data_IF_221765066338
#
_entry.id   IF_221765066338
#
_cell.length_a   1.000
_cell.length_b   1.000
_cell.length_c   1.000
_cell.angle_alpha   90.00
_cell.angle_beta   90.00
_cell.angle_gamma   90.00
#
_symmetry.space_group_name_H-M   'P 1'
#
loop_
_entity.id
_entity.type
_entity.pdbx_description
1 polymer ?
#
# COMPACT_ATOMS: atom_id res chain seq x y z
N UNK A 1 9.71 -32.01 -32.87
CA UNK A 1 8.15 -31.42 -32.46
C UNK A 1 8.67 -31.07 -30.12
N UNK A 2 8.94 -32.45 -29.85
CA UNK A 2 9.76 -32.27 -28.58
C UNK A 2 10.58 -30.60 -28.06
N UNK A 3 11.35 -30.93 -28.51
CA UNK A 3 12.76 -29.77 -28.73
C UNK A 3 11.92 -28.14 -28.71
N UNK A 4 10.71 -28.17 -29.09
CA UNK A 4 9.87 -26.81 -30.05
C UNK A 4 9.36 -26.61 -28.41
N UNK A 5 8.41 -27.27 -27.81
CA UNK A 5 7.39 -27.76 -26.82
C UNK A 5 8.50 -27.22 -25.54
N UNK A 6 9.87 -27.95 -25.45
CA UNK A 6 10.43 -27.35 -24.38
C UNK A 6 10.97 -26.00 -24.06
N UNK A 7 11.10 -25.68 -25.28
CA UNK A 7 11.37 -23.93 -25.47
C UNK A 7 9.80 -23.41 -25.73
N UNK A 8 8.82 -23.60 -25.70
CA UNK A 8 7.95 -22.88 -25.89
C UNK A 8 7.34 -22.54 -24.00
N UNK A 9 7.39 -23.68 -23.09
CA UNK A 9 7.20 -23.98 -21.80
C UNK A 9 8.44 -22.82 -21.11
N UNK A 10 9.65 -23.40 -21.57
CA UNK A 10 10.70 -22.54 -20.65
C UNK A 10 10.43 -20.80 -21.43
N UNK A 11 9.92 -20.61 -22.26
CA UNK A 11 9.46 -19.49 -22.58
C UNK A 11 8.22 -18.35 -21.86
N UNK A 12 7.59 -19.24 -21.67
CA UNK A 12 5.84 -19.11 -20.65
C UNK A 12 6.59 -19.12 -19.26
N UNK A 13 7.44 -19.91 -18.91
CA UNK A 13 7.84 -19.58 -17.39
C UNK A 13 8.99 -18.17 -17.15
N UNK A 14 9.43 -18.31 -18.29
CA UNK A 14 10.29 -16.61 -17.98
C UNK A 14 9.54 -15.71 -17.72
N UNK A 15 8.13 -15.65 -18.67
CA UNK A 15 7.28 -14.44 -18.93
C UNK A 15 6.13 -14.12 -17.59
N UNK A 16 6.28 -15.59 -17.11
CA UNK A 16 5.60 -15.26 -15.99
C UNK A 16 6.38 -15.08 -14.78
N UNK A 17 6.97 -15.25 -14.80
CA UNK A 17 8.21 -14.61 -13.43
C UNK A 17 8.37 -12.45 -13.84
N UNK A 18 7.78 -12.43 -14.62
CA UNK A 18 8.50 -10.54 -14.97
C UNK A 18 7.07 -9.69 -14.29
N UNK A 19 6.17 -10.62 -13.56
CA UNK A 19 5.06 -9.91 -12.57
C UNK A 19 5.56 -9.22 -11.34
N UNK A 20 6.75 -9.53 -10.89
CA UNK A 20 7.30 -8.50 -9.68
C UNK A 20 7.09 -6.55 -9.74
N UNK A 21 5.72 -6.97 -9.18
CA UNK A 21 5.33 -5.55 -9.39
C UNK A 21 6.47 -4.33 -8.60
N UNK A 22 6.42 -3.30 -9.94
CA UNK A 22 7.13 -2.38 -9.39
C UNK A 22 5.85 -1.31 -8.48
N UNK A 23 6.28 -1.23 -7.30
CA UNK A 23 5.75 -0.50 -6.61
C UNK A 23 6.36 0.89 -7.11
N UNK A 24 4.95 1.82 -7.66
CA UNK A 24 5.09 3.19 -8.88
C UNK A 24 5.72 3.99 -7.44
N UNK A 25 6.81 4.21 -7.06
CA UNK A 25 7.30 5.21 -6.42
C UNK A 25 8.79 5.25 -6.16
N UNK A 26 9.26 6.63 -6.06
CA UNK A 26 10.92 6.66 -6.25
C UNK A 26 11.51 5.67 -4.61
N UNK A 27 12.67 4.53 -4.98
CA UNK A 27 13.17 4.32 -3.42
C UNK A 27 13.19 4.92 -2.26
N UNK A 28 12.58 4.68 -1.43
CA UNK A 28 13.06 5.49 0.12
C UNK A 28 12.06 6.73 0.21
N UNK A 29 10.73 6.77 -0.89
CA UNK A 29 9.70 7.76 -0.81
C UNK A 29 8.73 7.29 -0.34
N UNK A 30 7.92 7.68 0.83
CA UNK A 30 6.46 7.00 1.34
C UNK A 30 5.20 7.70 0.21
N UNK A 31 4.87 7.01 -0.53
CA UNK A 31 3.68 6.81 -1.48
C UNK A 31 1.87 6.87 -0.91
N UNK A 32 1.58 8.15 -1.14
CA UNK A 32 0.20 8.30 -0.65
C UNK A 32 -1.01 7.78 -1.60
N UNK A 33 -1.97 7.21 -0.99
CA UNK A 33 -3.05 6.97 -1.65
C UNK A 33 -3.69 8.19 -2.16
N UNK A 34 -4.35 8.19 -3.85
CA UNK A 34 -4.94 9.08 -4.35
C UNK A 34 -6.15 9.36 -3.47
N UNK A 35 -7.17 10.50 -3.11
CA UNK A 35 -7.78 11.01 -2.35
C UNK A 35 -8.88 11.51 -3.39
N UNK A 36 -8.46 11.58 -4.37
CA UNK A 36 -9.78 12.80 -5.32
C UNK A 36 -11.08 11.37 -5.36
N UNK A 37 -12.23 12.64 -4.86
CA UNK A 37 -13.37 11.51 -4.80
C UNK A 37 -13.38 10.13 -3.85
N UNK A 38 -12.87 10.91 -2.97
CA UNK A 38 -13.09 10.11 -1.47
C UNK A 38 -13.54 10.83 -0.23
N UNK A 39 -13.93 10.61 0.40
CA UNK A 39 -15.19 11.49 1.59
C UNK A 39 -13.08 11.66 3.05
N UNK A 40 -11.92 11.13 2.49
CA UNK A 40 -11.00 11.45 3.48
C UNK A 40 -10.08 13.02 3.09
N UNK A 41 -10.28 13.71 3.74
CA UNK A 41 -9.81 15.01 3.64
C UNK A 41 -8.35 14.89 3.98
N UNK A 42 -7.86 14.36 4.40
CA UNK A 42 -6.64 14.22 4.54
C UNK A 42 -5.54 12.68 5.51
N UNK A 43 -4.33 12.98 5.34
CA UNK A 43 -3.61 11.66 5.86
C UNK A 43 -2.27 12.16 6.17
N UNK A 44 -1.85 12.09 6.92
CA UNK A 44 -0.64 12.44 8.03
C UNK A 44 -0.09 11.28 8.25
N UNK A 45 1.18 11.26 8.40
CA UNK A 45 2.01 10.25 8.62
C UNK A 45 3.59 10.50 9.32
N UNK A 46 4.49 9.64 10.32
CA UNK A 46 5.79 10.04 10.29
C UNK A 46 6.15 10.14 8.74
N UNK A 47 7.49 10.54 8.08
CA UNK A 47 8.32 10.37 7.20
C UNK A 47 8.97 9.13 7.04
N UNK A 48 9.62 8.43 7.96
CA UNK A 48 10.85 7.57 8.56
C UNK A 48 10.08 6.65 9.56
N UNK A 49 9.86 5.27 8.77
CA UNK A 49 10.00 4.00 9.60
C UNK A 49 11.57 3.73 9.87
N UNK A 50 11.55 3.66 11.36
CA UNK A 50 12.48 3.06 11.88
C UNK A 50 12.35 1.69 12.58
N UNK A 51 13.35 1.10 12.49
CA UNK A 51 13.36 0.07 12.97
C UNK A 51 13.13 -0.11 14.83
N UNK A 52 11.96 -1.23 14.94
CA UNK A 52 11.72 -0.96 16.50
C UNK A 52 11.41 0.09 17.10
N UNK A 53 10.79 1.26 16.21
CA UNK A 53 10.17 2.40 16.65
C UNK A 53 8.99 1.90 15.95
N UNK A 54 7.69 2.83 16.76
CA UNK A 54 6.47 2.78 16.52
C UNK A 54 6.48 3.94 15.38
N UNK A 55 5.29 3.52 14.62
CA UNK A 55 5.39 4.91 13.00
C UNK A 55 3.44 4.88 13.30
N UNK A 56 3.80 6.21 13.42
CA UNK A 56 2.21 6.75 13.10
C UNK A 56 1.29 7.41 11.71
N UNK A 57 -0.02 7.14 11.98
CA UNK A 57 -0.34 7.97 11.13
C UNK A 57 -1.85 8.50 11.88
N UNK A 58 -2.50 9.38 10.94
CA UNK A 58 -3.90 9.94 11.05
C UNK A 58 -4.88 9.66 9.71
N UNK A 59 -6.20 9.72 9.87
CA UNK A 59 -6.84 9.87 8.76
C UNK A 59 -8.06 10.62 9.39
N UNK A 60 -7.95 12.27 8.38
CA UNK A 60 -8.85 12.82 8.80
C UNK A 60 -10.12 12.87 7.78
N UNK A 61 -11.46 12.46 8.52
CA UNK A 61 -12.53 12.34 7.55
C UNK A 61 -13.49 13.67 7.23
N UNK A 62 -13.74 14.35 6.08
CA UNK A 62 -14.57 15.21 5.85
C UNK A 62 -15.63 14.69 6.92
N UNK A 63 -16.08 16.18 7.20
CA UNK A 63 -17.16 16.85 8.37
C UNK A 63 -18.31 16.20 8.32
N UNK A 64 -19.05 16.60 6.90
CA UNK A 64 -20.28 16.27 5.72
C UNK A 64 -20.51 14.46 6.05
N UNK A 65 -19.43 13.89 5.95
CA UNK A 65 -19.41 12.65 5.77
C UNK A 65 -19.60 11.75 6.83
N UNK A 66 -18.96 12.33 8.04
CA UNK A 66 -18.85 11.93 9.92
C UNK A 66 -19.90 12.36 10.22
N UNK A 67 -21.07 13.50 9.72
CA UNK A 67 -22.33 13.45 9.98
C UNK A 67 -23.32 12.49 9.38
N UNK A 68 -22.74 12.14 8.35
CA UNK A 68 -24.25 11.23 7.47
C UNK A 68 -23.36 9.57 7.74
N UNK A 69 -22.54 9.62 9.01
CA UNK A 69 -22.43 8.22 9.65
C UNK A 69 -21.10 7.47 9.44
N UNK A 70 -20.56 8.54 7.61
CA UNK A 70 -19.21 7.66 7.11
C UNK A 70 -18.07 7.61 8.49
N UNK A 71 -17.64 5.80 8.39
CA UNK A 71 -16.52 6.03 9.84
C UNK A 71 -15.01 4.95 8.29
N UNK A 72 -14.42 5.08 9.00
CA UNK A 72 -13.31 4.21 8.72
C UNK A 72 -13.00 2.87 9.30
N UNK A 73 -13.34 1.80 8.70
CA UNK A 73 -13.33 0.46 9.39
C UNK A 73 -12.18 0.18 9.51
N UNK A 74 -10.95 0.20 8.68
CA UNK A 74 -9.96 -0.89 8.35
C UNK A 74 -9.30 -0.13 7.77
N UNK A 75 -7.65 0.11 7.92
CA UNK A 75 -6.86 0.78 6.98
C UNK A 75 -5.51 -0.78 6.83
N UNK A 76 -5.09 -1.00 5.67
CA UNK A 76 -3.89 -2.02 5.53
C UNK A 76 -2.84 -0.91 5.16
N UNK A 77 -1.75 -0.98 5.97
CA UNK A 77 -0.05 -0.09 5.87
C UNK A 77 0.90 -1.24 4.65
N UNK A 78 1.54 -0.73 3.77
CA UNK A 78 2.68 -1.80 3.24
C UNK A 78 3.47 -0.87 3.10
N UNK A 79 4.92 -1.65 3.91
CA UNK A 79 6.13 -1.33 4.28
C UNK A 79 6.73 -1.66 2.79
N UNK A 80 7.46 -0.77 2.07
CA UNK A 80 8.56 -0.79 1.03
C UNK A 80 9.93 -0.84 1.77
N UNK A 81 10.56 -1.62 1.61
CA UNK A 81 12.38 -1.40 2.22
C UNK A 81 13.12 -0.81 0.46
N UNK A 82 13.89 -0.01 0.38
CA UNK A 82 14.90 0.79 -0.58
C UNK A 82 15.47 -0.43 -1.45
N UNK A 83 15.30 -1.93 -0.49
CA UNK A 83 15.85 -2.73 -1.95
C UNK A 83 15.07 -3.19 -2.94
N UNK A 84 14.08 -2.49 -3.27
CA UNK A 84 12.57 -2.76 -4.14
C UNK A 84 11.72 -3.55 -3.61
N UNK A 85 11.66 -4.19 -2.12
CA UNK A 85 11.04 -5.26 -1.96
C UNK A 85 9.84 -4.66 -0.74
N UNK A 86 8.68 -5.10 -1.26
CA UNK A 86 7.64 -4.58 -0.31
C UNK A 86 6.99 -5.75 0.64
N UNK A 87 7.22 -5.69 1.68
CA UNK A 87 6.11 -6.87 2.37
C UNK A 87 4.47 -6.90 2.25
N UNK A 88 4.00 -8.18 2.82
CA UNK A 88 2.57 -8.34 2.24
C UNK A 88 2.09 -6.88 3.43
N UNK A 89 0.88 -6.50 2.78
CA UNK A 89 0.33 -5.74 3.74
C UNK A 89 -0.45 -5.80 5.02
N UNK A 90 -0.37 -4.98 5.85
CA UNK A 90 -0.56 -5.22 7.33
C UNK A 90 -1.66 -4.71 7.89
N UNK A 91 -3.00 -5.24 8.26
CA UNK A 91 -3.67 -4.73 9.04
C UNK A 91 -3.55 -3.55 9.80
N UNK A 92 -3.66 -2.40 10.08
CA UNK A 92 -3.63 -1.57 11.22
C UNK A 92 -4.55 -1.04 12.37
N UNK A 93 -4.65 -1.36 13.49
CA UNK A 93 -5.52 -0.94 14.76
C UNK A 93 -5.82 0.52 14.68
N UNK A 94 -7.35 0.35 14.36
CA UNK A 94 -7.74 2.00 14.58
C UNK A 94 -7.98 2.74 15.53
N UNK A 95 -7.62 3.84 16.43
CA UNK A 95 -8.43 4.21 17.51
C UNK A 95 -8.97 5.34 17.16
N UNK A 96 -10.07 5.67 16.64
CA UNK A 96 -11.13 7.06 16.85
C UNK A 96 -11.26 7.91 17.74
N UNK A 97 -10.38 9.55 17.05
CA UNK A 97 -10.85 10.29 18.43
C UNK A 97 -11.50 11.40 17.82
N UNK A 98 -12.08 11.63 18.47
CA UNK A 98 -13.14 12.77 18.06
C UNK A 98 -14.52 12.37 18.02
N UNK A 99 -16.02 13.20 18.34
CA UNK A 99 -16.99 12.75 17.61
C UNK A 99 -17.56 12.79 16.54
#
# INVERSE_FOLDING_TARGET
MQKSISFLVAVLFATLMIDSVAALGAPGVNTEPDLVGTEIASITHDEVAEENQPWHFSIEVDGDAIANGTTVEAVTVQICVNQGICLSPTPMELSRQGN
#
